data_IF_401445029246
#
_entry.id   IF_401445029246
#
_cell.length_a   1.000
_cell.length_b   1.000
_cell.length_c   1.000
_cell.angle_alpha   90.00
_cell.angle_beta   90.00
_cell.angle_gamma   90.00
#
_symmetry.space_group_name_H-M   'P 1'
#
loop_
_entity.id
_entity.type
_entity.pdbx_description
1 polymer ?
#
# COMPACT_ATOMS: atom_id res chain seq x y z
N UNK A 1 0.32 -26.45 10.38
CA UNK A 1 0.68 -25.68 11.99
C UNK A 1 0.35 -23.79 11.12
N UNK A 2 -0.82 -23.88 11.76
CA UNK A 2 -1.22 -22.14 11.71
C UNK A 2 -0.18 -21.54 12.17
N UNK A 3 1.01 -20.50 11.65
CA UNK A 3 1.41 -19.84 12.18
C UNK A 3 1.22 -19.00 12.35
N UNK A 4 1.09 -18.71 13.44
CA UNK A 4 0.55 -17.28 13.95
C UNK A 4 1.22 -16.03 13.74
N UNK A 5 -0.28 -15.05 13.34
CA UNK A 5 0.38 -14.00 12.72
C UNK A 5 0.58 -12.97 13.72
N UNK A 6 2.00 -12.12 13.09
CA UNK A 6 3.07 -11.12 13.79
C UNK A 6 1.77 -9.87 13.73
N UNK A 7 1.58 -9.38 15.02
CA UNK A 7 0.49 -8.31 14.61
C UNK A 7 1.37 -6.78 14.40
N UNK A 8 0.39 -5.62 13.53
CA UNK A 8 1.22 -4.65 13.35
C UNK A 8 1.14 -3.80 14.43
N UNK A 9 2.38 -3.47 14.96
CA UNK A 9 1.81 -2.36 16.29
C UNK A 9 0.85 -1.22 16.16
N UNK A 10 0.22 -0.84 16.91
CA UNK A 10 -1.05 0.59 16.76
C UNK A 10 -0.19 1.51 16.42
N UNK A 11 0.93 2.24 17.06
CA UNK A 11 1.92 3.36 16.87
C UNK A 11 2.51 3.43 15.84
N UNK A 12 3.06 2.03 14.86
CA UNK A 12 3.50 1.93 13.75
C UNK A 12 2.43 1.98 12.65
N UNK A 13 0.95 1.26 12.91
CA UNK A 13 -0.17 1.97 11.88
C UNK A 13 -0.41 3.56 11.99
N UNK A 14 -0.16 4.24 13.33
CA UNK A 14 -0.63 5.36 12.86
C UNK A 14 0.33 6.24 12.26
N UNK A 15 1.63 5.77 11.99
CA UNK A 15 3.02 6.80 10.98
C UNK A 15 2.50 6.46 9.55
N UNK A 16 1.05 5.18 9.41
CA UNK A 16 1.17 5.59 7.91
C UNK A 16 -0.07 6.60 7.20
N UNK A 17 0.08 7.61 6.67
CA UNK A 17 -0.82 8.45 6.62
C UNK A 17 -2.15 8.18 5.72
N UNK A 18 -3.49 8.95 6.23
CA UNK A 18 -4.56 8.89 5.07
C UNK A 18 -4.12 8.50 3.95
N UNK A 19 -4.48 8.08 2.89
CA UNK A 19 -4.56 8.90 1.43
C UNK A 19 -5.79 8.84 0.96
N UNK A 20 -6.01 9.71 0.05
CA UNK A 20 -7.73 9.79 -0.33
C UNK A 20 -7.55 9.89 -1.83
N UNK A 21 -6.51 9.79 -2.48
CA UNK A 21 -6.45 9.59 -4.19
C UNK A 21 -5.95 11.27 -4.51
N UNK A 22 -5.48 11.93 -4.27
CA UNK A 22 -5.10 13.24 -4.87
C UNK A 22 -4.30 13.37 -5.28
N UNK A 23 -3.72 13.70 -6.23
CA UNK A 23 -2.58 14.46 -7.22
C UNK A 23 -1.76 15.03 -6.63
N UNK A 24 -1.75 15.03 -5.36
CA UNK A 24 -0.57 15.98 -4.43
C UNK A 24 0.45 14.35 -4.18
N UNK A 25 2.08 14.75 -5.11
CA UNK A 25 2.57 13.39 -5.08
C UNK A 25 3.08 13.54 -3.95
N UNK A 26 3.47 14.27 -3.07
CA UNK A 26 4.02 14.47 -1.79
C UNK A 26 2.82 13.42 -0.90
N UNK A 27 1.82 13.28 -0.95
CA UNK A 27 1.01 12.32 0.08
C UNK A 27 1.21 11.29 -0.26
N UNK A 28 1.34 10.92 -1.59
CA UNK A 28 1.46 9.86 -2.17
C UNK A 28 2.56 9.23 -1.80
N UNK A 29 3.98 9.86 -2.06
CA UNK A 29 5.32 9.48 -2.24
C UNK A 29 5.72 8.98 0.04
N UNK A 30 4.79 9.90 0.42
CA UNK A 30 4.88 9.59 1.72
C UNK A 30 3.86 8.15 2.14
N UNK A 31 2.73 8.25 1.87
CA UNK A 31 2.20 7.32 2.10
C UNK A 31 3.00 5.92 1.70
N UNK A 32 3.40 5.45 0.53
CA UNK A 32 4.19 4.33 0.26
C UNK A 32 5.67 4.32 0.34
N UNK A 33 6.20 5.53 0.99
CA UNK A 33 7.44 5.29 1.58
C UNK A 33 7.41 4.53 3.43
N UNK A 34 5.84 5.14 3.89
CA UNK A 34 5.44 4.54 4.75
C UNK A 34 5.20 2.53 4.96
N UNK A 35 3.94 2.69 4.33
CA UNK A 35 3.82 1.14 3.27
C UNK A 35 4.75 0.34 2.68
N UNK A 36 5.91 0.26 2.84
CA UNK A 36 7.28 0.09 1.65
C UNK A 36 8.08 -0.72 3.55
N UNK A 37 8.28 0.16 4.17
CA UNK A 37 9.23 0.28 5.56
C UNK A 37 7.82 -0.77 6.36
N UNK A 38 6.66 -0.91 6.35
CA UNK A 38 5.45 -1.84 7.08
C UNK A 38 5.60 -3.20 6.20
N UNK A 39 5.99 -3.60 5.09
CA UNK A 39 5.59 -4.24 4.31
C UNK A 39 7.36 -4.56 4.24
N UNK A 40 8.36 -4.18 4.76
CA UNK A 40 9.59 -4.84 4.89
C UNK A 40 9.83 -5.34 6.14
N UNK A 41 9.39 -4.68 6.90
CA UNK A 41 9.36 -5.23 8.76
C UNK A 41 8.68 -6.50 8.57
N UNK A 42 7.20 -6.49 8.46
CA UNK A 42 6.30 -7.28 8.95
C UNK A 42 5.75 -8.29 7.68
N UNK A 43 5.64 -7.93 6.04
CA UNK A 43 5.81 -8.95 5.35
C UNK A 43 6.69 -10.23 5.49
N UNK A 44 6.17 -11.30 5.05
CA UNK A 44 6.99 -12.39 4.86
C UNK A 44 6.54 -13.45 3.69
N UNK A 45 7.80 -13.67 2.59
CA UNK A 45 7.77 -14.78 1.92
C UNK A 45 7.10 -15.47 2.19
N UNK A 46 6.36 -16.82 1.46
CA UNK A 46 5.80 -17.78 1.92
C UNK A 46 5.04 -17.60 3.56
N UNK A 47 4.45 -16.70 3.95
CA UNK A 47 3.41 -16.66 4.66
C UNK A 47 2.29 -15.61 4.52
N UNK A 48 1.46 -16.51 3.46
CA UNK A 48 0.28 -15.68 2.21
C UNK A 48 -0.90 -14.91 3.94
N UNK A 49 -1.08 -15.64 4.77
CA UNK A 49 -1.87 -15.03 5.85
C UNK A 49 -1.24 -13.61 6.35
N UNK A 50 -0.21 -13.78 6.69
CA UNK A 50 0.69 -12.90 7.20
C UNK A 50 0.42 -11.76 6.32
N UNK A 51 1.33 -11.70 5.26
CA UNK A 51 0.86 -10.98 4.12
C UNK A 51 -0.23 -10.30 3.84
N UNK A 52 -1.42 -11.41 4.08
CA UNK A 52 -3.05 -9.96 3.32
C UNK A 52 -3.43 -9.72 4.65
N UNK A 53 -2.80 -10.18 6.02
CA UNK A 53 -3.27 -9.19 6.74
C UNK A 53 -2.43 -8.13 6.15
N UNK A 54 -0.78 -8.23 6.22
CA UNK A 54 -0.56 -6.54 6.81
C UNK A 54 -0.74 -5.85 5.21
N UNK A 55 -1.33 -6.59 4.05
CA UNK A 55 -2.02 -5.54 3.16
C UNK A 55 -3.41 -5.47 3.47
N UNK A 56 -3.98 -5.94 4.34
CA UNK A 56 -5.13 -5.26 4.61
C UNK A 56 -4.87 -4.25 5.80
N UNK A 57 -3.38 -3.95 6.41
CA UNK A 57 -3.78 -2.96 7.13
C UNK A 57 -2.89 -1.84 6.56
N UNK A 58 -2.45 -1.68 6.02
CA UNK A 58 -2.22 -1.11 4.12
C UNK A 58 -3.12 -0.09 3.84
N UNK A 59 -3.83 -0.90 3.59
CA UNK A 59 -5.82 -0.71 2.64
C UNK A 59 -6.57 -0.08 3.81
N UNK A 60 -6.48 -0.15 5.14
CA UNK A 60 -7.28 0.37 5.65
C UNK A 60 -7.15 1.73 5.60
N UNK A 61 -5.85 2.16 5.17
CA UNK A 61 -5.71 3.60 5.16
C UNK A 61 -5.86 4.14 3.82
N UNK A 62 -6.63 3.57 3.06
CA UNK A 62 -7.13 4.37 1.72
C UNK A 62 -8.51 4.80 2.26
N UNK A 63 -8.72 6.37 1.79
CA UNK A 63 -10.23 6.13 1.89
C UNK A 63 -9.91 7.15 0.09
N UNK A 64 -12.02 7.30 0.58
CA UNK A 64 -12.40 8.61 -1.05
C UNK A 64 -11.70 7.76 -2.05
N UNK A 65 -11.52 8.17 -2.96
CA UNK A 65 -11.05 8.24 -4.48
C UNK A 65 -9.54 6.75 -4.25
N UNK A 66 -9.07 7.09 -3.57
CA UNK A 66 -8.17 5.78 -3.53
C UNK A 66 -8.78 4.29 -3.24
N UNK A 67 -9.90 4.93 -1.84
CA UNK A 67 -10.29 2.83 -1.68
C UNK A 67 -11.64 2.90 -2.99
N UNK A 68 -12.17 3.44 -3.39
CA UNK A 68 -13.08 3.43 -4.46
C UNK A 68 -12.31 2.95 -5.80
N UNK A 69 -11.25 3.56 -6.14
CA UNK A 69 -10.07 2.84 -7.09
C UNK A 69 -9.98 0.86 -6.80
N UNK A 70 -9.26 1.17 -5.52
CA UNK A 70 -9.20 -0.40 -4.90
C UNK A 70 -10.79 -1.25 -4.64
N UNK A 71 -11.69 -0.75 -4.78
CA UNK A 71 -12.77 -1.72 -4.09
C UNK A 71 -13.49 -2.17 -5.82
N UNK A 72 -13.27 -1.23 -6.93
CA UNK A 72 -13.42 -1.74 -8.29
C UNK A 72 -12.47 -2.94 -8.76
N UNK A 73 -11.44 -3.06 -8.17
CA UNK A 73 -10.16 -4.37 -8.36
C UNK A 73 -10.11 -5.35 -7.42
N UNK A 74 -10.36 -6.27 -7.75
CA UNK A 74 -10.60 -7.72 -6.86
C UNK A 74 -9.14 -8.49 -7.67
N UNK A 75 -8.57 -8.23 -8.56
CA UNK A 75 -6.84 -8.41 -9.11
C UNK A 75 -5.81 -7.75 -8.41
N UNK A 76 -5.94 -7.14 -7.47
CA UNK A 76 -4.86 -6.27 -6.80
C UNK A 76 -5.31 -6.59 -5.35
N UNK A 77 -4.44 -7.88 -4.83
CA UNK A 77 -4.09 -8.19 -3.64
C UNK A 77 -2.96 -8.36 -2.77
N UNK A 78 -1.69 -7.55 -3.67
CA UNK A 78 -0.45 -7.52 -2.83
C UNK A 78 -0.18 -5.90 -3.37
N UNK A 79 0.95 -5.47 -2.02
CA UNK A 79 0.98 -4.36 -2.23
C UNK A 79 1.92 -3.81 -3.50
N UNK A 80 2.56 -4.50 -3.67
CA UNK A 80 3.46 -4.35 -5.20
C UNK A 80 2.22 -3.98 -6.15
N UNK A 81 1.59 -4.83 -6.43
CA UNK A 81 0.27 -4.43 -7.48
C UNK A 81 -0.47 -3.40 -7.10
N UNK A 82 -0.61 -2.75 -5.73
CA UNK A 82 -1.41 -2.03 -5.13
C UNK A 82 -0.62 -0.36 -5.81
N UNK A 83 0.71 -0.40 -5.47
CA UNK A 83 1.74 0.44 -5.48
C UNK A 83 1.85 1.12 -7.20
N UNK A 84 1.81 -0.16 -7.88
CA UNK A 84 1.66 0.22 -9.53
C UNK A 84 0.37 0.87 -9.52
N UNK A 85 -0.68 0.63 -9.31
CA UNK A 85 -2.12 1.08 -9.58
C UNK A 85 -2.17 2.40 -9.35
N UNK A 86 -1.71 2.95 -8.27
CA UNK A 86 -1.64 3.79 -7.56
C UNK A 86 -0.65 5.36 -8.00
N UNK A 87 0.39 4.96 -8.54
CA UNK A 87 1.47 5.26 -9.39
C UNK A 87 0.51 5.64 -10.70
N UNK A 88 -0.18 4.75 -11.39
CA UNK A 88 -1.05 4.86 -13.00
C UNK A 88 -1.90 5.96 -12.60
N UNK A 89 -2.90 6.02 -11.71
CA UNK A 89 -4.03 6.76 -11.07
C UNK A 89 -3.93 8.07 -10.58
N UNK A 90 -2.77 7.95 -9.46
CA UNK A 90 -2.19 9.44 -9.00
C UNK A 90 -1.18 9.99 -9.14
N UNK A 91 -0.17 9.17 -9.73
CA UNK A 91 1.22 9.78 -9.75
C UNK A 91 0.97 10.33 -10.82
N UNK A 92 1.98 11.01 -11.01
CA UNK A 92 3.02 12.03 -12.14
C UNK A 92 3.33 11.25 -13.16
N UNK A 93 2.36 11.37 -14.62
CA UNK A 93 2.90 10.50 -15.61
C UNK A 93 4.41 11.10 -15.77
N UNK A 94 5.36 12.25 -15.94
CA UNK A 94 5.89 12.59 -15.92
C UNK A 94 7.51 11.88 -15.64
N UNK A 95 7.08 11.47 -14.22
CA UNK A 95 7.85 10.52 -13.37
C UNK A 95 8.01 8.91 -13.10
N UNK A 96 7.27 8.57 -14.39
CA UNK A 96 7.15 7.64 -14.82
C UNK A 96 7.73 7.34 -15.91
N UNK A 97 7.78 8.03 -16.75
CA UNK A 97 8.87 7.93 -18.01
C UNK A 97 10.62 7.88 -17.54
N UNK A 98 10.88 7.92 -16.50
CA UNK A 98 12.52 8.03 -16.22
C UNK A 98 13.11 6.76 -15.58
N UNK A 99 11.85 6.23 -15.52
CA UNK A 99 12.36 4.79 -14.98
C UNK A 99 12.51 4.03 -16.11
N UNK A 100 12.25 3.64 -17.12
CA UNK A 100 12.37 3.13 -18.36
C UNK A 100 13.47 3.63 -19.76
N UNK A 101 14.48 4.25 -18.96
CA UNK A 101 15.43 4.64 -19.90
C UNK A 101 16.76 4.11 -19.38
#
# INVERSE_FOLDING_TARGET
>A
MTSKIELVPKEIVALIPQFKGDKRLYHQDLYQRKCDYVIERYGNPGREEQNLYVFNVLTSKLTENAAALLSEREDVVTWSALKELLIQHFGDPRRSALTLS
#
